data_IF_239648434857
#
_entry.id   IF_239648434857
#
_cell.length_a   1.000
_cell.length_b   1.000
_cell.length_c   1.000
_cell.angle_alpha   90.00
_cell.angle_beta   90.00
_cell.angle_gamma   90.00
#
_symmetry.space_group_name_H-M   'P 1'
#
loop_
_entity.id
_entity.type
_entity.pdbx_description
1 polymer ?
#
# COMPACT_ATOMS: atom_id res chain seq x y z
N UNK A 1 -7.68 -6.89 13.10
CA UNK A 1 -6.60 -6.11 12.69
C UNK A 1 -7.15 -4.92 13.07
N UNK A 2 -6.26 -3.87 13.90
CA UNK A 2 -6.16 -2.17 14.18
C UNK A 2 -5.88 -2.16 13.04
N UNK A 3 -6.80 -1.07 12.12
CA UNK A 3 -6.51 -0.66 10.74
C UNK A 3 -5.98 1.20 11.26
N UNK A 4 -4.67 0.90 10.91
CA UNK A 4 -4.03 2.43 11.44
C UNK A 4 -4.71 3.77 10.39
N UNK A 5 -4.52 4.78 11.53
CA UNK A 5 -5.90 5.65 11.14
C UNK A 5 -5.49 6.24 9.52
N UNK A 6 -6.48 7.32 8.93
CA UNK A 6 -6.17 7.82 7.75
C UNK A 6 -6.33 6.75 6.69
N UNK A 7 -5.72 5.06 6.54
CA UNK A 7 -5.56 4.24 5.72
C UNK A 7 -6.90 3.84 4.92
N UNK A 8 -7.64 3.71 5.07
CA UNK A 8 -9.44 3.42 4.39
C UNK A 8 -9.52 4.80 3.70
N UNK A 9 -9.80 6.27 4.10
CA UNK A 9 -9.96 7.50 3.98
C UNK A 9 -9.02 7.64 2.82
N UNK A 10 -7.18 7.37 3.09
CA UNK A 10 -6.41 7.57 1.54
C UNK A 10 -6.50 6.79 0.80
N UNK A 11 -7.37 5.31 1.22
CA UNK A 11 -6.77 4.18 -0.70
C UNK A 11 -8.28 4.24 -1.01
N UNK A 12 -9.58 4.52 -0.66
CA UNK A 12 -10.65 4.60 -1.00
C UNK A 12 -10.61 5.41 -2.57
N UNK A 13 -10.66 6.87 -2.73
CA UNK A 13 -10.31 6.92 -3.98
C UNK A 13 -9.28 6.78 -5.01
N UNK A 14 -8.93 5.54 -4.78
CA UNK A 14 -7.99 4.99 -5.56
C UNK A 14 -8.69 3.77 -6.32
N UNK A 15 -9.66 3.34 -5.81
CA UNK A 15 -10.88 2.32 -5.70
C UNK A 15 -10.92 2.56 -7.63
N UNK A 16 -11.09 1.35 -8.40
CA UNK A 16 -11.60 1.22 -9.62
C UNK A 16 -13.31 1.06 -9.88
N UNK A 17 -13.66 2.71 -9.56
CA UNK A 17 -15.36 2.64 -9.52
C UNK A 17 -16.50 2.09 -10.85
N UNK A 18 -15.73 2.23 -11.77
CA UNK A 18 -15.94 1.56 -12.78
C UNK A 18 -15.64 0.44 -13.73
N UNK A 19 -14.75 -0.56 -12.63
CA UNK A 19 -14.64 -1.63 -13.21
C UNK A 19 -16.08 -2.69 -12.88
N UNK A 20 -15.53 -3.55 -14.21
CA UNK A 20 -16.49 -4.95 -14.35
C UNK A 20 -16.18 -5.70 -13.24
N UNK A 21 -15.09 -5.84 -12.86
CA UNK A 21 -13.97 -6.78 -11.88
C UNK A 21 -14.64 -5.96 -10.42
N UNK A 22 -15.60 -6.44 -10.16
CA UNK A 22 -15.97 -6.24 -8.57
C UNK A 22 -15.21 -6.43 -7.32
N UNK A 23 -13.85 -7.19 -7.43
CA UNK A 23 -13.40 -6.95 -6.68
C UNK A 23 -12.09 -5.36 -6.53
N UNK A 24 -12.09 -4.94 -7.68
CA UNK A 24 -11.19 -3.62 -7.63
C UNK A 24 -12.01 -2.48 -7.18
N UNK A 25 -12.81 -2.68 -7.07
CA UNK A 25 -14.39 -1.32 -6.50
C UNK A 25 -13.66 -1.16 -4.86
N UNK A 26 -13.26 -1.94 -4.49
CA UNK A 26 -12.81 -1.71 -3.09
C UNK A 26 -10.89 -1.82 -2.76
N UNK A 27 -11.02 -1.96 -1.14
CA UNK A 27 -9.88 -2.24 -0.73
C UNK A 27 -9.90 -3.63 0.24
N UNK A 28 -8.59 -4.44 0.04
CA UNK A 28 -8.38 -5.97 -0.06
C UNK A 28 -7.52 -5.45 1.13
N UNK A 29 -8.08 -6.27 2.41
CA UNK A 29 -7.11 -6.30 3.45
C UNK A 29 -6.91 -7.81 3.97
N UNK A 30 -5.70 -7.67 4.16
CA UNK A 30 -4.97 -9.24 4.24
C UNK A 30 -4.69 -9.12 6.02
N UNK A 31 -4.38 -10.32 6.27
CA UNK A 31 -3.26 -11.02 7.36
C UNK A 31 -2.58 -11.94 6.67
N UNK A 32 -1.23 -12.14 7.13
CA UNK A 32 -0.67 -12.95 6.93
C UNK A 32 0.59 -13.36 8.11
N UNK A 33 0.35 -14.07 9.13
CA UNK A 33 1.09 -13.89 10.16
C UNK A 33 0.23 -12.67 11.00
N UNK A 34 1.74 -11.94 11.90
CA UNK A 34 1.54 -10.64 12.20
C UNK A 34 1.22 -9.60 11.53
N UNK A 35 1.68 -9.63 9.85
CA UNK A 35 1.71 -8.45 9.35
C UNK A 35 0.26 -8.33 8.79
N UNK A 36 -0.31 -7.06 8.89
CA UNK A 36 -1.56 -6.74 8.03
C UNK A 36 -1.52 -5.93 7.07
N UNK A 37 -2.40 -5.87 5.37
CA UNK A 37 -1.94 -5.26 4.61
C UNK A 37 -3.57 -4.54 4.40
N UNK A 38 -3.32 -3.24 3.50
CA UNK A 38 -4.52 -2.68 3.01
C UNK A 38 -3.97 -2.03 1.56
N UNK A 39 -5.02 -2.83 0.32
CA UNK A 39 -4.32 -3.03 -0.67
C UNK A 39 -5.67 -2.45 -1.71
N UNK A 40 -5.06 -1.20 -2.37
CA UNK A 40 -6.10 -1.22 -3.46
C UNK A 40 -5.33 -1.21 -5.00
N UNK A 41 -5.63 -1.62 -5.87
CA UNK A 41 -5.39 -1.34 -7.44
C UNK A 41 -6.69 -0.95 -8.24
N UNK A 42 -6.44 -0.60 -9.20
CA UNK A 42 -6.92 -0.66 -10.69
C UNK A 42 -6.48 -1.19 -11.65
N UNK A 43 -5.60 -2.08 -11.48
CA UNK A 43 -4.39 -2.82 -12.53
C UNK A 43 -3.56 -2.00 -13.23
N UNK A 44 -3.69 -0.57 -12.89
CA UNK A 44 -2.49 -0.04 -13.57
C UNK A 44 -1.56 0.95 -13.10
N UNK A 45 -2.36 0.97 -11.14
CA UNK A 45 -1.73 1.62 -10.22
C UNK A 45 -2.19 0.52 -8.86
N UNK A 46 -1.51 0.69 -8.06
CA UNK A 46 -1.37 0.18 -6.78
C UNK A 46 -0.98 0.64 -5.64
N UNK A 47 -1.43 0.56 -4.44
CA UNK A 47 -1.30 1.39 -3.24
C UNK A 47 -1.14 0.04 -2.11
N UNK A 48 -0.09 -0.42 -1.74
CA UNK A 48 -0.62 -1.55 -0.39
C UNK A 48 0.26 -0.66 1.19
N UNK A 49 -0.33 -0.50 2.04
CA UNK A 49 0.06 -0.19 3.41
C UNK A 49 -0.12 -1.64 4.15
N UNK A 50 1.16 -1.58 4.37
CA UNK A 50 1.41 -2.76 5.79
C UNK A 50 1.64 -2.26 7.52
N UNK A 51 1.55 -2.63 7.79
CA UNK A 51 1.84 -2.07 9.64
C UNK A 51 1.60 -3.97 9.87
N UNK A 52 2.23 -3.75 11.21
CA UNK A 52 2.49 -4.59 12.48
C UNK A 52 1.57 -4.40 13.39
N UNK A 53 0.47 -5.68 14.16
CA UNK A 53 -0.76 -5.44 14.58
C UNK A 53 -0.20 -5.84 16.39
N UNK A 54 1.01 -4.93 16.20
CA UNK A 54 1.38 -4.60 18.18
C UNK A 54 0.34 -4.93 18.90
N UNK A 55 -1.05 -4.64 19.02
CA UNK A 55 -1.92 -4.44 20.08
C UNK A 55 -2.80 -5.10 19.87
N UNK A 56 -3.07 -6.60 19.24
CA UNK A 56 -3.81 -7.42 19.09
C UNK A 56 -3.31 -8.87 20.16
N UNK A 57 -4.37 -9.11 20.95
CA UNK A 57 -4.11 -10.14 22.02
C UNK A 57 -4.25 -11.59 21.21
N UNK A 58 -3.14 -12.32 21.72
CA UNK A 58 -2.65 -13.38 20.98
C UNK A 58 -3.66 -14.07 20.62
N UNK A 59 -4.89 -14.71 22.01
CA UNK A 59 -6.17 -15.41 21.35
C UNK A 59 -7.15 -15.01 19.99
N UNK A 60 -6.78 -13.61 19.79
CA UNK A 60 -7.72 -13.51 18.94
C UNK A 60 -6.94 -13.46 17.14
N UNK A 61 -5.48 -13.98 17.34
CA UNK A 61 -4.78 -13.66 16.61
C UNK A 61 -5.10 -15.13 15.00
N UNK A 62 -5.41 -14.61 13.52
CA UNK A 62 -5.68 -15.43 13.01
C UNK A 62 -4.58 -15.62 12.15
N UNK A 63 -3.93 -16.52 11.62
CA UNK A 63 -2.34 -16.81 10.68
C UNK A 63 -2.51 -16.10 9.46
N UNK A 64 -4.18 -16.56 8.86
CA UNK A 64 -4.48 -16.23 7.66
C UNK A 64 -6.00 -15.03 7.52
N UNK A 65 -5.89 -14.71 7.11
CA UNK A 65 -6.98 -13.62 6.75
C UNK A 65 -7.18 -12.96 5.21
N UNK A 66 -8.42 -12.71 4.90
CA UNK A 66 -8.32 -12.25 3.45
C UNK A 66 -9.72 -11.30 3.17
N UNK A 67 -10.14 -10.12 3.25
CA UNK A 67 -11.15 -9.65 2.45
C UNK A 67 -11.11 -8.90 2.08
N UNK A 68 -12.52 -8.60 0.48
CA UNK A 68 -12.03 -7.14 0.07
C UNK A 68 -14.17 -6.40 0.48
N UNK A 69 -13.56 -5.24 0.72
CA UNK A 69 -14.45 -4.44 0.87
C UNK A 69 -14.82 -3.18 0.15
N UNK A 70 -16.17 -2.67 0.13
CA UNK A 70 -16.47 -1.83 -1.26
C UNK A 70 -15.90 -1.09 -0.54
N UNK A 71 -15.53 0.46 -1.63
CA UNK A 71 -15.05 1.47 -1.15
C UNK A 71 -16.16 2.36 -0.13
N UNK A 72 -17.32 1.91 -0.56
CA UNK A 72 -18.84 2.63 -0.28
C UNK A 72 -18.83 2.31 1.48
N UNK A 73 -18.64 1.09 1.48
CA UNK A 73 -18.42 0.40 2.89
C UNK A 73 -17.59 1.06 3.88
N UNK A 74 -16.19 1.43 3.12
CA UNK A 74 -14.79 1.99 3.56
C UNK A 74 -15.23 3.30 4.21
N UNK A 75 -16.06 4.25 3.27
CA UNK A 75 -16.64 5.40 3.62
C UNK A 75 -17.26 5.16 4.57
N UNK A 76 -18.32 4.55 5.16
CA UNK A 76 -19.48 4.42 6.07
C UNK A 76 -18.68 4.12 7.16
N UNK A 77 -17.48 2.94 7.24
CA UNK A 77 -16.30 2.68 8.18
C UNK A 77 -15.93 4.10 9.17
N UNK A 78 -15.18 4.63 7.90
CA UNK A 78 -14.01 6.01 7.87
C UNK A 78 -15.11 6.94 8.85
N UNK A 79 -15.97 7.05 8.43
CA UNK A 79 -17.24 8.04 9.01
C UNK A 79 -17.82 8.03 10.16
N UNK A 80 -17.96 6.88 10.59
CA UNK A 80 -18.13 6.25 12.00
C UNK A 80 -17.03 6.63 12.86
N UNK A 81 -15.64 6.07 12.53
CA UNK A 81 -14.58 6.25 13.29
C UNK A 81 -14.39 7.37 13.58
N UNK A 82 -14.72 8.16 12.71
CA UNK A 82 -14.92 9.87 12.69
C UNK A 82 -12.90 10.56 13.31
N UNK A 83 -12.94 11.58 13.14
CA UNK A 83 -11.35 12.45 13.43
C UNK A 83 -10.73 11.56 14.20
N UNK A 84 -9.39 11.25 14.00
CA UNK A 84 -8.21 11.02 14.56
C UNK A 84 -7.50 12.27 15.53
N UNK A 85 -7.94 12.07 17.25
CA UNK A 85 -7.46 12.64 17.95
C UNK A 85 -6.08 12.65 18.54
N UNK A 86 -5.14 13.98 18.62
CA UNK A 86 -4.09 13.83 19.40
C UNK A 86 -4.17 13.76 20.53
N UNK A 87 -5.29 14.07 21.47
CA UNK A 87 -4.92 14.07 22.92
C UNK A 87 -5.46 12.40 23.25
N UNK A 88 -6.23 11.87 22.30
CA UNK A 88 -6.56 10.36 22.30
C UNK A 88 -6.58 9.38 21.29
N UNK A 89 -5.44 8.87 21.07
CA UNK A 89 -4.68 7.80 19.99
C UNK A 89 -5.41 6.76 19.62
N UNK A 90 -6.39 6.42 20.90
CA UNK A 90 -7.36 5.27 20.49
C UNK A 90 -8.72 5.84 19.32
N UNK A 91 -9.14 7.01 19.02
CA UNK A 91 -10.03 7.64 18.63
C UNK A 91 -9.63 7.68 17.00
N UNK A 92 -10.46 7.22 16.05
CA UNK A 92 -10.53 7.30 14.57
C UNK A 92 -9.75 6.19 14.37
N UNK A 93 -9.46 5.03 15.06
CA UNK A 93 -9.32 3.67 15.02
C UNK A 93 -10.35 3.01 14.57
N UNK A 94 -10.23 1.64 13.48
CA UNK A 94 -10.78 0.81 13.49
C UNK A 94 -10.04 -0.62 13.10
N UNK A 95 -11.01 -1.37 14.32
CA UNK A 95 -10.56 -2.76 14.62
C UNK A 95 -11.39 -3.56 13.13
N UNK A 96 -11.25 -4.49 12.94
CA UNK A 96 -11.45 -5.61 11.89
C UNK A 96 -11.68 -6.92 12.78
N UNK A 97 -12.58 -7.10 12.69
CA UNK A 97 -12.95 -8.58 13.48
C UNK A 97 -12.55 -9.24 12.02
N UNK A 98 -11.35 -10.69 12.19
CA UNK A 98 -10.96 -11.16 11.09
C UNK A 98 -11.48 -12.79 11.20
N UNK A 99 -12.56 -13.27 11.75
CA UNK A 99 -13.53 -14.86 11.62
C UNK A 99 -14.49 -13.64 10.27
N UNK A 100 -14.04 -14.03 8.92
CA UNK A 100 -15.00 -14.26 7.85
C UNK A 100 -16.16 -15.29 8.13
N UNK A 101 -17.25 -15.26 8.91
CA UNK A 101 -18.33 -15.99 8.59
C UNK A 101 -19.28 -15.22 7.43
N UNK A 102 -19.54 -16.34 6.58
CA UNK A 102 -20.68 -16.04 5.82
C UNK A 102 -20.91 -14.51 4.91
N UNK A 103 -19.01 -14.29 4.47
CA UNK A 103 -19.00 -13.31 3.23
C UNK A 103 -19.71 -12.14 3.86
N UNK A 104 -19.34 -11.77 5.38
CA UNK A 104 -19.76 -10.16 6.05
C UNK A 104 -18.26 -10.00 6.89
N UNK A 105 -18.37 -8.86 6.82
CA UNK A 105 -16.97 -8.28 7.80
C UNK A 105 -17.52 -7.40 9.16
N UNK A 106 -16.89 -7.65 10.36
CA UNK A 106 -17.62 -6.37 11.05
C UNK A 106 -16.70 -5.61 11.57
N UNK A 107 -16.62 -4.76 11.41
CA UNK A 107 -15.25 -3.44 11.72
C UNK A 107 -16.18 -2.32 13.22
N UNK A 108 -15.25 -2.50 13.99
CA UNK A 108 -15.80 -1.91 15.32
C UNK A 108 -14.64 -0.53 15.30
N UNK A 109 -15.58 0.63 15.31
CA UNK A 109 -14.56 2.05 15.32
C UNK A 109 -15.12 2.44 16.61
N UNK A 110 -14.00 3.70 16.89
CA UNK A 110 -13.69 4.48 18.16
C UNK A 110 -13.54 5.58 18.03
N UNK A 111 -14.96 6.34 18.39
CA UNK A 111 -15.11 7.89 18.33
C UNK A 111 -15.44 8.40 20.02
N UNK A 112 -15.68 9.90 19.96
CA UNK A 112 -16.05 10.64 20.89
C UNK A 112 -17.34 10.02 21.41
N UNK A 113 -17.91 9.78 20.62
CA UNK A 113 -19.54 9.54 20.90
C UNK A 113 -19.63 7.87 22.09
N UNK A 114 -18.54 7.20 21.59
CA UNK A 114 -18.32 5.45 21.90
C UNK A 114 -17.68 5.04 21.20
N UNK A 115 -17.72 3.70 21.12
CA UNK A 115 -17.67 2.37 20.43
C UNK A 115 -18.97 2.28 19.66
N UNK A 116 -18.65 1.71 18.38
CA UNK A 116 -20.03 0.97 17.71
C UNK A 116 -19.39 -0.10 15.94
N UNK A 117 -20.32 -0.57 16.14
CA UNK A 117 -19.97 -1.95 15.55
C UNK A 117 -20.80 -1.43 13.88
N UNK A 118 -20.26 -1.99 13.05
CA UNK A 118 -20.52 -1.77 11.59
C UNK A 118 -20.59 -3.54 11.26
N UNK A 119 -21.53 -3.89 10.56
CA UNK A 119 -21.42 -5.34 9.45
C UNK A 119 -21.76 -4.62 8.08
N UNK A 120 -20.40 -5.32 7.57
CA UNK A 120 -20.71 -4.67 5.83
C UNK A 120 -20.49 -6.25 5.45
N UNK A 121 -20.84 -6.18 3.59
CA UNK A 121 -20.74 -7.37 2.92
C UNK A 121 -19.39 -6.90 1.98
N UNK A 122 -18.67 -8.33 2.31
CA UNK A 122 -17.57 -8.48 1.68
C UNK A 122 -17.83 -8.78 -0.37
N UNK A 123 -16.70 -8.12 -0.85
CA UNK A 123 -16.84 -8.18 -2.19
C UNK A 123 -16.22 -9.68 -2.24
N UNK A 124 -17.44 -10.46 -3.89
CA UNK A 124 -16.70 -11.57 -4.22
C UNK A 124 -15.71 -11.22 -5.20
N UNK A 125 -15.22 -12.53 -5.53
CA UNK A 125 -14.37 -12.12 -6.99
C UNK A 125 -12.92 -12.25 -6.30
N UNK A 126 -11.77 -12.45 -7.40
CA UNK A 126 -10.68 -13.08 -7.08
C UNK A 126 -10.14 -11.88 -7.02
N UNK A 127 -9.56 -11.14 -5.91
CA UNK A 127 -8.14 -10.00 -5.80
C UNK A 127 -6.77 -10.53 -6.49
N UNK A 128 -6.70 -9.49 -7.65
CA UNK A 128 -5.44 -9.64 -7.67
C UNK A 128 -4.41 -10.15 -6.95
N UNK A 129 -3.18 -10.93 -8.12
CA UNK A 129 -2.04 -11.17 -6.85
C UNK A 129 -1.36 -10.74 -6.94
N UNK A 130 -1.56 -9.23 -6.12
CA UNK A 130 -0.66 -8.07 -6.55
C UNK A 130 0.81 -8.02 -5.89
N UNK A 131 1.29 -8.62 -4.64
CA UNK A 131 2.68 -9.34 -4.77
C UNK A 131 3.32 -9.59 -5.42
N UNK A 132 3.06 -10.55 -6.77
CA UNK A 132 3.76 -10.67 -8.36
C UNK A 132 4.31 -9.34 -9.03
N UNK A 133 3.40 -8.07 -8.53
CA UNK A 133 3.73 -7.23 -9.57
C UNK A 133 4.47 -5.73 -8.70
N UNK A 134 5.01 -6.25 -7.46
CA UNK A 134 6.32 -5.48 -6.33
C UNK A 134 7.91 -6.60 -6.85
N UNK A 135 8.60 -6.51 -7.23
CA UNK A 135 10.32 -7.19 -7.57
C UNK A 135 10.01 -7.49 -5.92
N UNK A 136 10.48 -8.89 -5.73
CA UNK A 136 11.10 -9.27 -4.54
C UNK A 136 12.54 -8.93 -4.31
N UNK A 137 13.17 -8.34 -4.81
CA UNK A 137 14.66 -8.09 -5.36
C UNK A 137 15.04 -6.79 -4.39
N UNK A 138 15.41 -6.78 -3.19
CA UNK A 138 16.57 -5.16 -3.24
C UNK A 138 16.52 -4.65 -4.23
N UNK A 139 16.84 -3.41 -5.10
CA UNK A 139 16.83 -3.22 -5.98
C UNK A 139 18.32 -2.21 -5.69
N UNK A 140 19.08 -3.17 -5.57
CA UNK A 140 20.50 -3.15 -5.99
C UNK A 140 21.07 -2.57 -6.89
N UNK A 141 20.88 -1.12 -7.31
CA UNK A 141 21.40 -0.30 -7.68
C UNK A 141 22.84 0.33 -7.47
N UNK A 142 23.52 -0.01 -6.44
CA UNK A 142 25.02 -0.24 -6.07
C UNK A 142 25.81 -0.90 -7.43
N UNK A 143 25.83 0.01 -8.18
CA UNK A 143 27.07 0.09 -9.29
C UNK A 143 28.38 0.36 -8.32
N UNK A 144 28.62 -0.59 -7.40
CA UNK A 144 29.83 -0.96 -6.81
C UNK A 144 30.80 -2.17 -7.71
N UNK A 145 31.16 -1.51 -8.90
CA UNK A 145 32.25 -1.98 -8.90
C UNK A 145 33.15 -2.12 -7.97
N UNK A 146 34.05 -3.34 -7.90
CA UNK A 146 35.01 -3.78 -6.85
C UNK A 146 35.89 -2.64 -6.72
N UNK A 147 36.20 -1.78 -5.97
CA UNK A 147 37.69 -1.37 -6.45
C UNK A 147 38.61 -2.07 -5.48
N UNK A 148 39.31 -3.21 -6.48
CA UNK A 148 40.19 -3.79 -6.45
C UNK A 148 41.35 -3.21 -7.14
N UNK A 149 42.03 -2.72 -6.34
CA UNK A 149 43.37 -1.98 -7.02
C UNK A 149 44.19 -2.42 -7.96
N UNK A 150 43.74 -1.84 -9.52
CA UNK A 150 44.13 -2.18 -10.76
C UNK A 150 45.09 -1.14 -10.76
N UNK A 151 46.99 -1.25 -10.57
CA UNK A 151 47.79 -0.90 -10.45
C UNK A 151 47.84 -1.54 -12.20
N UNK A 152 47.80 -0.50 -13.05
CA UNK A 152 48.64 -0.60 -14.35
C UNK A 152 47.64 -0.41 -15.57
N UNK A 153 47.77 0.94 -16.15
CA UNK A 153 47.38 1.88 -17.71
C UNK A 153 45.89 0.63 -18.25
N UNK A 154 45.32 0.72 -17.67
CA UNK A 154 43.68 0.32 -18.03
C UNK A 154 43.30 1.82 -18.52
N UNK A 155 42.77 1.80 -20.00
CA UNK A 155 41.85 2.88 -20.59
C UNK A 155 40.64 3.09 -19.48
N UNK A 156 40.47 4.03 -19.25
CA UNK A 156 39.29 4.66 -18.65
C UNK A 156 38.06 4.43 -19.45
N UNK A 157 37.40 3.66 -19.62
CA UNK A 157 36.09 3.51 -20.76
C UNK A 157 35.08 4.32 -19.84
N UNK A 158 34.95 5.70 -19.73
CA UNK A 158 33.53 6.21 -19.01
C UNK A 158 32.65 5.27 -19.15
N UNK A 159 31.89 5.52 -17.68
CA UNK A 159 30.85 4.98 -17.21
C UNK A 159 29.70 5.64 -18.68
N UNK A 160 29.26 4.97 -19.65
CA UNK A 160 27.88 5.48 -20.44
C UNK A 160 26.90 5.62 -19.04
N UNK A 161 26.51 6.60 -19.31
CA UNK A 161 24.99 7.39 -18.41
C UNK A 161 24.10 6.77 -18.83
N UNK A 162 23.32 5.56 -18.60
CA UNK A 162 22.52 4.81 -18.88
C UNK A 162 21.54 5.55 -18.45
N UNK A 163 20.94 6.74 -19.08
CA UNK A 163 19.46 7.09 -18.96
C UNK A 163 18.27 5.76 -19.20
N UNK A 164 17.24 5.94 -18.49
CA UNK A 164 16.00 5.03 -18.60
C UNK A 164 15.05 6.57 -19.36
N UNK A 165 14.38 6.18 -20.42
CA UNK A 165 13.05 7.04 -20.38
C UNK A 165 11.93 6.08 -20.38
N UNK A 166 11.14 6.76 -19.50
CA UNK A 166 9.92 6.10 -19.39
C UNK A 166 8.58 7.11 -19.10
N UNK A 167 7.30 6.39 -19.60
CA UNK A 167 5.69 7.64 -20.15
C UNK A 167 5.09 6.58 -19.06
N UNK A 168 4.67 7.85 -17.93
CA UNK A 168 3.83 7.17 -16.81
C UNK A 168 2.16 8.11 -17.33
N UNK A 169 1.07 8.05 -16.96
CA UNK A 169 0.16 8.63 -16.45
C UNK A 169 0.03 9.72 -15.44
N UNK A 170 0.46 10.99 -15.69
CA UNK A 170 1.34 11.71 -14.56
C UNK A 170 -0.08 11.84 -13.62
N UNK A 171 -1.37 11.45 -13.92
CA UNK A 171 -2.67 11.42 -12.52
C UNK A 171 -2.10 10.13 -11.91
N UNK A 172 -1.60 8.48 -12.36
CA UNK A 172 -1.30 8.25 -11.27
C UNK A 172 -0.01 8.06 -10.79
N UNK A 173 0.93 9.31 -11.09
CA UNK A 173 1.71 9.44 -10.19
C UNK A 173 1.50 10.25 -9.24
N UNK A 174 0.65 11.60 -9.43
CA UNK A 174 0.29 12.39 -8.37
C UNK A 174 -0.65 11.23 -6.99
N UNK A 175 -1.88 10.37 -7.90
CA UNK A 175 -2.67 9.80 -6.98
C UNK A 175 -1.46 9.04 -5.84
N UNK A 176 -0.39 7.71 -6.44
CA UNK A 176 0.07 7.26 -5.93
C UNK A 176 1.30 8.19 -4.51
N UNK A 177 1.73 9.13 -5.17
CA UNK A 177 2.61 10.11 -4.20
C UNK A 177 1.71 10.86 -3.45
N UNK A 178 0.42 11.23 -3.45
CA UNK A 178 -0.30 11.51 -2.49
C UNK A 178 -1.12 10.60 -1.11
N UNK A 179 -1.03 9.20 -1.43
CA UNK A 179 -1.42 8.32 -0.90
C UNK A 179 -0.47 8.33 0.25
N UNK A 180 0.67 7.84 -0.65
CA UNK A 180 2.03 7.07 0.26
C UNK A 180 2.46 8.54 0.89
N UNK A 181 2.37 9.83 0.65
CA UNK A 181 2.63 11.14 1.90
C UNK A 181 1.69 11.02 3.00
N UNK A 182 0.29 10.90 2.27
CA UNK A 182 -0.85 10.69 3.61
C UNK A 182 -0.65 9.58 4.95
N UNK A 183 0.00 8.19 4.48
CA UNK A 183 0.15 7.65 5.08
C UNK A 183 1.45 7.39 5.78
N UNK A 184 2.39 7.48 5.05
CA UNK A 184 3.80 6.71 5.29
C UNK A 184 4.79 8.55 5.47
N UNK A 185 4.18 9.52 5.28
CA UNK A 185 5.19 10.42 5.53
C UNK A 185 4.50 11.00 6.39
N UNK A 186 5.73 11.63 7.66
CA UNK A 186 6.00 12.73 8.98
C UNK A 186 6.78 13.68 8.50
N UNK A 187 6.33 14.59 10.04
CA UNK A 187 7.75 15.73 9.46
C UNK A 187 9.15 15.53 9.35
N UNK A 188 9.02 14.42 9.89
CA UNK A 188 10.53 13.53 10.15
C UNK A 188 10.89 12.99 8.67
N UNK A 189 9.99 12.34 8.08
CA UNK A 189 10.36 11.58 6.79
C UNK A 189 10.96 11.99 5.80
N UNK A 190 11.90 11.03 5.20
CA UNK A 190 13.07 11.37 4.11
C UNK A 190 12.64 11.61 2.46
N UNK A 191 11.24 11.51 2.43
CA UNK A 191 10.39 11.51 1.18
C UNK A 191 10.27 9.89 0.88
N UNK A 192 9.84 9.72 -0.50
CA UNK A 192 9.69 8.56 -1.37
C UNK A 192 10.74 8.56 -2.09
N UNK A 193 10.97 7.27 -2.17
CA UNK A 193 12.36 6.25 -2.74
C UNK A 193 11.05 5.62 -4.29
N UNK A 194 11.98 6.13 -5.47
CA UNK A 194 11.21 5.52 -6.51
C UNK A 194 12.31 4.78 -7.39
N UNK A 195 11.79 3.97 -7.30
CA UNK A 195 12.73 2.16 -8.31
C UNK A 195 12.00 2.09 -9.72
N UNK A 196 13.07 2.96 -10.85
CA UNK A 196 12.44 2.60 -11.82
C UNK A 196 13.17 1.56 -12.46
N UNK A 197 13.10 0.30 -13.05
CA UNK A 197 13.62 -0.36 -13.65
C UNK A 197 14.43 -0.32 -14.94
N UNK A 198 15.09 -0.81 -15.41
CA UNK A 198 16.07 -0.38 -16.69
C UNK A 198 15.43 -0.69 -18.00
N UNK A 199 14.45 -2.09 -18.01
CA UNK A 199 14.15 -2.39 -19.15
C UNK A 199 13.00 -0.86 -19.98
N UNK A 200 12.33 -0.30 -18.98
CA UNK A 200 11.17 1.11 -19.30
C UNK A 200 9.85 0.43 -19.33
N UNK A 201 9.79 -0.84 -18.98
CA UNK A 201 8.51 -1.63 -19.45
C UNK A 201 7.87 -2.24 -18.30
N UNK A 202 8.61 -2.17 -17.13
CA UNK A 202 8.30 -3.04 -16.13
C UNK A 202 7.80 -2.13 -15.11
N UNK A 203 6.94 -2.80 -13.86
CA UNK A 203 6.36 -1.96 -13.14
C UNK A 203 7.58 -0.73 -12.33
N UNK A 204 7.11 0.63 -12.21
CA UNK A 204 7.77 1.74 -11.11
C UNK A 204 6.84 0.94 -10.08
N UNK A 205 8.49 1.09 -8.78
CA UNK A 205 8.02 0.83 -7.50
C UNK A 205 8.39 2.45 -6.39
N UNK A 206 7.45 2.59 -6.18
CA UNK A 206 7.38 4.08 -4.68
C UNK A 206 7.50 3.48 -3.11
N UNK A 207 8.44 3.61 -2.38
CA UNK A 207 8.50 2.54 -1.72
C UNK A 207 8.55 4.43 -0.56
N UNK A 208 7.14 4.43 0.59
CA UNK A 208 7.38 5.29 1.78
C UNK A 208 7.70 4.65 2.79
N UNK A 209 8.79 4.65 3.38
CA UNK A 209 9.45 4.10 5.24
C UNK A 209 9.41 5.23 5.73
N UNK A 210 8.65 4.70 6.87
CA UNK A 210 8.73 5.68 8.68
C UNK A 210 9.57 4.64 9.61
N UNK A 211 10.41 5.55 10.28
CA UNK A 211 10.89 3.96 11.15
C UNK A 211 10.26 3.80 12.53
N UNK A 212 8.74 4.55 12.54
CA UNK A 212 8.20 3.85 13.81
C UNK A 212 6.30 3.68 13.11
N UNK A 213 6.21 3.89 11.69
CA UNK A 213 4.96 3.44 11.23
C UNK A 213 5.04 2.48 9.93
N UNK A 214 3.34 2.37 9.14
CA UNK A 214 2.72 1.62 8.47
C UNK A 214 3.76 1.86 7.31
N UNK A 215 4.38 0.82 6.87
CA UNK A 215 5.47 1.05 5.20
C UNK A 215 4.01 1.05 4.58
N UNK A 216 4.16 1.71 3.32
CA UNK A 216 3.56 1.71 2.14
C UNK A 216 4.51 1.84 0.78
N UNK A 217 3.67 0.97 -0.16
CA UNK A 217 4.16 0.46 -1.26
C UNK A 217 3.04 1.52 -2.33
N UNK A 218 3.57 2.30 -3.06
CA UNK A 218 2.91 2.38 -4.30
C UNK A 218 3.53 1.71 -5.53
N UNK A 219 3.27 1.20 -6.66
CA UNK A 219 3.09 0.79 -8.06
C UNK A 219 2.13 1.76 -8.93
N UNK A 220 3.15 1.62 -9.97
CA UNK A 220 2.69 2.52 -11.26
C UNK A 220 3.52 1.68 -12.34
N UNK A 221 2.28 1.56 -13.34
CA UNK A 221 2.73 0.64 -14.83
C UNK A 221 2.96 1.79 -15.58
N UNK A 222 4.27 1.57 -16.36
CA UNK A 222 4.65 2.06 -17.20
C UNK A 222 3.20 2.08 -19.10
N UNK A 223 3.27 3.53 -19.41
CA UNK A 223 2.60 3.36 -20.78
C UNK A 223 3.23 2.70 -21.83
N UNK A 224 2.28 1.72 -22.21
CA UNK A 224 3.37 1.06 -23.24
C UNK A 224 3.57 2.69 -24.27
N UNK A 225 4.89 2.31 -24.94
CA UNK A 225 4.88 2.93 -26.12
C UNK A 225 4.21 2.63 -27.53
N UNK A 226 3.17 3.31 -27.67
CA UNK A 226 2.50 2.73 -29.13
C UNK A 226 3.72 2.21 -29.89
N UNK A 227 3.87 0.72 -30.68
CA UNK A 227 4.76 0.11 -31.48
C UNK A 227 4.24 0.95 -33.00
#
# INVERSE_FOLDING_TARGET
>A
MIIPAKTLSTLTPLCDHESTRYALSGIRLERVGDTAHAVVTDGRKLVAVEWDDVDKPESNRVDCYAATISADACKAIDKAAGPVSKRNPSLGRVAIDEPSTNGTLTATTFSKAGQSSITVETLEGRFPAWRDVIPSRDFDSSLTAPAQKLRGNAKITTSREAYVAITLDPRYVVEVCAALAKIATTDDSRGVEFFVPIDGESPIVIKAETIDRPKAVGVIMPLSRGK
#
